data_IF_411895714032
#
_entry.id   IF_411895714032
#
_cell.length_a   1.000
_cell.length_b   1.000
_cell.length_c   1.000
_cell.angle_alpha   90.00
_cell.angle_beta   90.00
_cell.angle_gamma   90.00
#
_symmetry.space_group_name_H-M   'P 1'
#
loop_
_entity.id
_entity.type
_entity.pdbx_description
1 polymer ?
#
# COMPACT_ATOMS: atom_id res chain seq x y z
N UNK A 1 19.36 -24.48 14.72
CA UNK A 1 17.65 -24.73 14.90
C UNK A 1 17.39 -24.76 13.22
N UNK A 2 16.76 -25.49 12.75
CA UNK A 2 15.94 -25.40 11.41
C UNK A 2 15.09 -24.49 11.83
N UNK A 3 14.37 -23.82 11.14
CA UNK A 3 13.67 -22.60 11.17
C UNK A 3 12.59 -23.44 10.75
N UNK A 4 10.66 -23.23 11.59
CA UNK A 4 9.90 -23.88 11.14
C UNK A 4 9.33 -23.60 9.86
N UNK A 5 9.56 -24.64 9.02
CA UNK A 5 8.38 -25.04 7.83
C UNK A 5 7.08 -24.99 7.54
N UNK A 6 6.34 -23.81 7.88
CA UNK A 6 4.94 -24.10 7.33
C UNK A 6 4.57 -22.60 8.06
N UNK A 7 3.12 -22.46 8.67
CA UNK A 7 2.13 -21.94 9.28
C UNK A 7 2.49 -20.07 8.32
N UNK A 8 3.31 -19.59 9.56
CA UNK A 8 3.05 -17.50 9.80
C UNK A 8 4.38 -17.79 8.30
N UNK A 9 5.47 -18.87 8.79
CA UNK A 9 6.26 -19.01 7.86
C UNK A 9 6.20 -18.88 6.08
N UNK A 10 5.51 -19.68 5.56
CA UNK A 10 4.69 -19.58 4.52
C UNK A 10 4.20 -18.00 4.13
N UNK A 11 3.51 -17.45 5.21
CA UNK A 11 3.05 -16.42 4.90
C UNK A 11 3.79 -15.00 4.93
N UNK A 12 5.74 -14.80 5.50
CA UNK A 12 5.88 -13.73 5.58
C UNK A 12 7.18 -14.64 4.59
N UNK A 13 7.12 -15.79 4.32
CA UNK A 13 8.75 -16.42 3.91
C UNK A 13 8.60 -15.86 1.71
N UNK A 14 9.41 -16.46 0.86
CA UNK A 14 9.83 -16.37 -0.24
C UNK A 14 8.74 -17.06 -1.08
N UNK A 15 8.05 -16.46 -1.58
CA UNK A 15 6.81 -17.65 -2.77
C UNK A 15 5.82 -16.32 -2.93
N UNK A 16 4.38 -17.57 -3.13
CA UNK A 16 3.40 -16.76 -3.75
C UNK A 16 2.73 -16.39 -2.94
N UNK A 17 2.59 -16.62 -1.85
CA UNK A 17 1.76 -16.37 -0.40
C UNK A 17 2.58 -15.09 0.75
N UNK A 18 3.83 -15.13 0.27
CA UNK A 18 4.69 -14.55 1.26
C UNK A 18 5.97 -13.65 0.88
N UNK A 19 6.36 -13.25 -0.59
CA UNK A 19 7.16 -12.59 -1.12
C UNK A 19 6.55 -11.13 -0.93
N UNK A 20 6.40 -10.21 0.06
CA UNK A 20 6.07 -8.96 0.74
C UNK A 20 7.09 -8.01 -0.13
N UNK A 21 6.27 -6.92 -0.79
CA UNK A 21 6.82 -5.94 -1.44
C UNK A 21 6.41 -4.57 -0.62
N UNK A 22 7.39 -3.53 -0.58
CA UNK A 22 6.95 -2.33 -0.12
C UNK A 22 6.79 -1.53 -1.65
N UNK A 23 5.66 -1.14 -2.00
CA UNK A 23 4.66 -0.63 -3.00
C UNK A 23 5.37 1.10 -2.79
N UNK A 24 5.11 1.95 -1.86
CA UNK A 24 5.23 2.63 -1.15
C UNK A 24 7.17 3.40 -1.61
N UNK A 25 7.69 2.17 -1.80
CA UNK A 25 9.57 2.23 -2.13
C UNK A 25 9.51 3.05 -3.68
N UNK A 26 10.34 3.62 -3.77
CA UNK A 26 11.08 3.73 -5.02
C UNK A 26 11.28 2.51 -5.34
N UNK A 27 11.25 2.18 -6.96
CA UNK A 27 11.65 1.31 -7.74
C UNK A 27 13.57 0.95 -7.74
N UNK A 28 13.80 0.10 -7.42
CA UNK A 28 15.38 -0.35 -7.72
C UNK A 28 15.27 -1.19 -9.20
N UNK A 29 16.47 -0.85 -9.72
CA UNK A 29 16.40 -1.80 -11.49
C UNK A 29 15.48 -1.70 -11.78
N UNK A 30 14.27 -0.91 -11.88
CA UNK A 30 12.66 -1.67 -12.32
C UNK A 30 11.81 -2.30 -11.01
N UNK A 31 12.79 -2.52 -10.48
CA UNK A 31 11.55 -4.23 -9.72
C UNK A 31 11.40 -2.85 -7.76
N UNK A 32 9.99 -3.90 -7.62
CA UNK A 32 9.73 -3.68 -6.35
C UNK A 32 11.13 -3.97 -5.13
N UNK A 33 11.02 -3.03 -4.01
CA UNK A 33 11.94 -3.76 -2.64
C UNK A 33 11.15 -4.25 -2.00
N UNK A 34 11.77 -5.48 -1.03
CA UNK A 34 11.77 -6.23 0.25
C UNK A 34 10.61 -5.41 1.00
N UNK A 35 9.71 -5.89 1.22
CA UNK A 35 8.89 -5.09 2.58
C UNK A 35 9.71 -5.14 3.97
N UNK A 36 9.33 -4.48 4.69
CA UNK A 36 9.89 -4.29 5.57
C UNK A 36 11.49 -3.10 6.12
N UNK A 37 11.79 -2.90 7.57
CA UNK A 37 12.70 -2.18 7.24
C UNK A 37 13.69 -2.46 8.57
N UNK A 38 15.02 -2.47 8.13
CA UNK A 38 15.59 -2.93 9.48
C UNK A 38 15.95 -2.33 10.72
N UNK A 39 15.22 -0.98 10.73
CA UNK A 39 15.07 0.10 12.08
C UNK A 39 14.58 1.11 11.33
N UNK A 40 13.85 1.43 12.82
CA UNK A 40 12.81 2.60 12.70
C UNK A 40 13.38 3.97 12.61
N UNK A 41 14.68 4.04 13.28
CA UNK A 41 15.35 5.06 13.80
C UNK A 41 15.82 6.34 13.14
N UNK A 42 16.25 5.85 11.73
CA UNK A 42 17.00 6.31 10.74
C UNK A 42 16.16 6.90 9.86
N UNK A 43 15.06 6.96 9.55
CA UNK A 43 14.27 6.87 8.38
C UNK A 43 13.69 8.09 8.52
N UNK A 44 13.13 9.51 7.64
CA UNK A 44 12.29 10.34 7.36
C UNK A 44 11.14 9.58 6.54
N UNK A 45 10.97 8.34 5.96
CA UNK A 45 10.18 7.94 5.38
C UNK A 45 9.05 7.18 6.26
N UNK A 46 7.43 7.64 5.93
CA UNK A 46 6.43 6.79 6.84
C UNK A 46 6.80 5.22 6.70
N UNK A 47 6.24 5.07 7.37
CA UNK A 47 5.70 2.78 7.20
C UNK A 47 5.59 2.62 6.12
N UNK A 48 6.55 1.31 5.67
CA UNK A 48 5.99 0.47 4.44
C UNK A 48 4.60 0.55 4.27
N UNK A 49 4.59 0.31 2.95
CA UNK A 49 3.23 -0.54 2.40
C UNK A 49 3.42 -1.72 1.68
N UNK A 50 3.11 -2.47 2.52
CA UNK A 50 3.45 -4.35 2.36
C UNK A 50 1.98 -4.65 1.66
N UNK A 51 2.86 -5.08 0.54
CA UNK A 51 1.56 -6.20 -0.52
C UNK A 51 2.05 -7.44 -0.71
N UNK A 52 1.68 -8.60 -1.16
CA UNK A 52 2.34 -9.56 -1.60
C UNK A 52 2.54 -9.01 -3.27
N UNK A 53 4.21 -9.56 -4.18
CA UNK A 53 4.20 -9.10 -5.26
C UNK A 53 3.62 -9.55 -6.57
N UNK A 54 2.46 -10.60 -6.40
CA UNK A 54 1.37 -11.43 -7.46
C UNK A 54 0.46 -9.55 -6.90
N UNK A 55 0.41 -9.45 -6.12
CA UNK A 55 -0.75 -7.88 -6.15
C UNK A 55 0.20 -7.04 -6.56
N UNK A 56 1.19 -6.58 -6.38
CA UNK A 56 1.80 -5.72 -6.23
C UNK A 56 2.50 -5.38 -8.03
N UNK A 57 2.13 -6.47 -8.73
CA UNK A 57 2.74 -6.80 -10.37
C UNK A 57 1.53 -6.27 -11.20
N UNK A 58 -0.15 -6.70 -10.45
CA UNK A 58 -1.25 -6.14 -11.39
C UNK A 58 -1.85 -4.61 -10.89
N UNK A 59 -1.01 -4.07 -10.14
CA UNK A 59 -1.48 -2.79 -9.80
C UNK A 59 -0.76 -1.54 -10.50
N UNK A 60 -1.57 -0.83 -10.97
CA UNK A 60 -1.49 0.53 -11.90
C UNK A 60 -1.00 1.53 -11.36
N UNK A 61 -0.03 2.04 -11.83
CA UNK A 61 0.80 3.62 -11.38
C UNK A 61 -0.66 4.31 -10.15
N UNK A 62 -1.77 4.53 -10.63
CA UNK A 62 -2.68 4.88 -10.14
C UNK A 62 -3.40 4.73 -8.49
N UNK A 63 -3.47 3.10 -8.97
CA UNK A 63 -3.53 2.48 -7.87
C UNK A 63 -2.41 2.11 -6.57
N UNK A 64 -1.20 2.25 -7.28
CA UNK A 64 -0.07 2.63 -6.12
C UNK A 64 -0.21 3.24 -5.55
N UNK A 65 -0.47 4.54 -5.86
CA UNK A 65 -0.81 6.18 -5.82
C UNK A 65 -1.48 6.02 -4.30
N UNK A 66 -3.13 5.65 -4.64
CA UNK A 66 -4.27 5.73 -4.46
C UNK A 66 -3.73 4.49 -2.66
N UNK A 67 -3.57 3.37 -3.07
CA UNK A 67 -3.21 2.65 -1.57
C UNK A 67 -1.51 3.44 -0.92
N UNK A 68 -0.49 3.92 -1.66
CA UNK A 68 0.70 4.56 -0.44
C UNK A 68 -0.50 6.00 -0.03
N UNK A 69 -0.73 6.61 -0.58
CA UNK A 69 -0.96 8.00 -0.16
C UNK A 69 -2.28 8.54 0.88
N UNK A 70 -2.32 8.88 2.14
CA UNK A 70 -3.16 9.01 3.18
C UNK A 70 -3.98 9.72 2.77
N UNK A 71 -5.43 8.44 2.76
CA UNK A 71 -7.03 9.03 2.38
C UNK A 71 -7.36 10.12 3.05
N UNK A 72 -6.81 11.39 2.62
CA UNK A 72 -7.81 12.92 3.22
C UNK A 72 -9.36 13.44 2.66
N UNK A 73 -10.10 13.87 3.01
CA UNK A 73 -11.30 14.59 2.33
C UNK A 73 -10.40 16.58 2.62
N UNK A 74 -9.78 16.71 3.61
CA UNK A 74 -9.13 18.01 3.97
C UNK A 74 -7.91 17.79 4.40
N UNK A 75 -7.01 18.55 3.65
CA UNK A 75 -5.57 18.93 3.90
C UNK A 75 -5.47 19.10 5.87
N UNK A 76 -3.92 18.65 6.42
CA UNK A 76 -4.01 18.61 7.88
C UNK A 76 -4.00 20.19 8.32
N UNK A 77 -4.23 20.52 9.69
CA UNK A 77 -4.11 21.62 10.06
C UNK A 77 -5.40 22.63 10.07
N UNK A 78 -6.42 22.06 9.05
CA UNK A 78 -7.55 22.96 8.84
C UNK A 78 -8.12 22.72 10.63
N UNK A 79 -8.40 23.53 11.24
CA UNK A 79 -9.03 24.00 12.72
C UNK A 79 -10.15 23.00 12.91
N UNK A 80 -10.95 21.91 14.18
CA UNK A 80 -12.08 21.56 13.77
C UNK A 80 -12.03 20.00 13.36
N UNK A 81 -13.24 19.71 13.44
CA UNK A 81 -13.91 18.09 13.60
C UNK A 81 -12.73 17.82 11.89
N UNK A 82 -12.47 16.31 11.75
CA UNK A 82 -11.55 15.76 11.15
C UNK A 82 -13.04 15.66 9.83
N UNK A 83 -12.68 15.59 8.27
CA UNK A 83 -13.52 15.38 7.61
C UNK A 83 -13.47 14.11 6.88
N UNK A 84 -13.98 13.14 7.05
CA UNK A 84 -13.66 12.12 6.52
C UNK A 84 -13.76 12.05 5.25
N UNK A 85 -13.13 10.75 4.17
CA UNK A 85 -13.43 10.68 2.63
C UNK A 85 -14.46 9.82 2.80
N UNK A 86 -15.50 9.91 1.49
CA UNK A 86 -16.51 9.21 1.39
C UNK A 86 -15.91 7.80 0.72
N UNK A 87 -16.36 6.72 1.19
CA UNK A 87 -16.06 5.38 0.81
C UNK A 87 -16.43 5.37 -0.09
N UNK A 88 -17.77 5.41 -0.66
CA UNK A 88 -18.71 5.17 -1.76
C UNK A 88 -18.74 6.15 -2.63
N UNK A 89 -18.57 5.92 -3.85
CA UNK A 89 -19.17 7.66 -4.63
C UNK A 89 -20.03 7.11 -5.68
N UNK A 90 -21.12 7.89 -5.30
CA UNK A 90 -22.06 7.78 -5.59
C UNK A 90 -21.90 7.80 -7.17
N UNK A 91 -22.80 6.53 -7.60
CA UNK A 91 -22.90 6.52 -9.07
C UNK A 91 -23.27 7.56 -9.83
N UNK A 92 -22.58 8.22 -10.90
CA UNK A 92 -23.06 9.45 -11.75
C UNK A 92 -24.13 9.12 -12.12
N UNK A 93 -25.42 9.55 -11.96
CA UNK A 93 -26.76 9.28 -13.07
C UNK A 93 -25.46 9.72 -14.15
N UNK A 94 -25.89 8.70 -15.47
CA UNK A 94 -25.85 9.35 -16.61
C UNK A 94 -26.70 10.35 -16.97
N UNK A 95 -27.09 11.64 -16.86
CA UNK A 95 -27.97 12.81 -17.68
C UNK A 95 -28.44 12.03 -18.94
N UNK A 96 -29.62 12.09 -18.93
CA UNK A 96 -30.31 11.20 -20.49
C UNK A 96 -29.73 12.97 -21.27
N UNK A 97 -29.25 12.32 -22.03
CA UNK A 97 -28.76 13.44 -23.73
C UNK A 97 -30.06 13.40 -23.95
N UNK A 98 -31.12 14.63 -23.98
CA UNK A 98 -32.30 14.99 -24.96
C UNK A 98 -31.58 15.32 -25.72
#
# INVERSE_FOLDING_TARGET
MAKPTGGLTAWFGKGSKGDWVDIGAPKKKGKFQSCGRKSATKSKRAYPKCVPRSKARTMTKSQIKSAVTRKRAKPQGVGGKPTNVRTIVKKKKKGTKK
#
